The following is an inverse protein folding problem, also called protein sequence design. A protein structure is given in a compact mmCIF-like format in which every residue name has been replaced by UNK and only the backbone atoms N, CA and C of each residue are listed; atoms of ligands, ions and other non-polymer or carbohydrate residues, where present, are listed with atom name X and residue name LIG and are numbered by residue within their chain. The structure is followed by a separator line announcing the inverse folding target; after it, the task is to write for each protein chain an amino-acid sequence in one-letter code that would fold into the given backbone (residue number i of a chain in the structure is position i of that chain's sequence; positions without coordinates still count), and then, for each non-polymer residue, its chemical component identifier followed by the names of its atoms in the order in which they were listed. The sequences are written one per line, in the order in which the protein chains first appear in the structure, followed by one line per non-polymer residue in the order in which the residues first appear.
data_IF_353105063598
#
_entry.id   IF_353105063598
#
_cell.length_a   1.000
_cell.length_b   1.000
_cell.length_c   1.000
_cell.angle_alpha   90.00
_cell.angle_beta   90.00
_cell.angle_gamma   90.00
#
_symmetry.space_group_name_H-M   'P 1'
#
loop_
_entity.id
_entity.type
_entity.pdbx_description
1 polymer ?
#
# COMPACT_ATOMS: atom_id res chain seq x y z
N UNK A 1 -5.88 -13.92 -20.82
CA UNK A 1 -6.15 -13.61 -19.99
C UNK A 1 -6.43 -12.75 -19.48
N UNK A 2 -7.71 -12.38 -18.19
CA UNK A 2 -7.99 -11.19 -18.16
C UNK A 2 -7.12 -10.69 -16.75
N UNK A 3 -7.47 -9.29 -17.05
CA UNK A 3 -6.22 -8.26 -16.23
C UNK A 3 -7.18 -7.25 -16.04
N UNK A 4 -7.18 -6.45 -14.79
CA UNK A 4 -7.72 -5.63 -14.03
C UNK A 4 -6.51 -4.36 -14.22
N UNK A 5 -6.77 -3.27 -14.06
CA UNK A 5 -6.33 -1.82 -14.16
C UNK A 5 -5.80 -1.77 -12.40
N UNK A 6 -5.50 -1.71 -11.62
CA UNK A 6 -4.77 -1.89 -10.05
C UNK A 6 -4.28 -0.49 -9.80
N UNK A 7 -4.50 0.53 -8.79
CA UNK A 7 -3.89 1.77 -8.17
C UNK A 7 -3.57 1.50 -6.82
N UNK A 8 -2.07 1.87 -6.97
CA UNK A 8 -1.07 1.83 -5.90
C UNK A 8 -1.78 3.21 -5.20
N UNK A 9 -2.22 3.03 -4.05
CA UNK A 9 -2.45 4.46 -3.08
C UNK A 9 -1.42 4.92 -2.25
N UNK A 10 -1.29 5.77 -1.92
CA UNK A 10 -0.33 6.28 -1.14
C UNK A 10 -0.53 7.65 -0.16
N UNK A 11 0.04 8.38 0.76
CA UNK A 11 -0.50 9.43 1.57
C UNK A 11 1.04 10.23 1.86
N UNK A 12 1.06 11.61 1.48
CA UNK A 12 2.57 12.26 1.92
C UNK A 12 2.39 12.24 3.14
N UNK A 13 3.30 11.68 4.12
CA UNK A 13 3.62 12.18 4.92
C UNK A 13 4.80 12.08 5.42
N UNK A 14 5.61 13.14 6.06
CA UNK A 14 7.14 12.99 6.62
C UNK A 14 7.25 12.10 7.73
N UNK A 15 8.66 11.49 7.34
CA UNK A 15 9.54 10.46 8.51
C UNK A 15 9.24 11.04 9.85
N UNK A 16 8.57 10.36 10.79
CA UNK A 16 8.63 11.10 11.79
C UNK A 16 10.10 10.75 12.74
N UNK A 17 11.24 10.34 12.29
CA UNK A 17 12.49 10.40 13.03
C UNK A 17 13.44 11.16 12.45
N UNK A 18 13.28 11.52 10.89
CA UNK A 18 14.29 12.65 10.07
C UNK A 18 13.11 13.29 9.51
N UNK A 19 12.19 13.77 9.32
CA UNK A 19 11.21 14.41 8.47
C UNK A 19 11.53 14.48 7.12
N UNK A 20 11.94 13.48 6.51
CA UNK A 20 12.24 13.25 5.41
C UNK A 20 10.73 12.61 4.67
N UNK A 21 10.28 13.68 3.81
CA UNK A 21 9.19 13.24 2.88
C UNK A 21 8.97 11.73 2.47
N UNK A 22 7.84 11.24 2.52
CA UNK A 22 7.50 10.08 2.25
C UNK A 22 6.57 9.68 1.70
N UNK A 23 6.03 8.62 0.69
CA UNK A 23 4.69 8.57 0.57
C UNK A 23 4.37 7.12 1.03
N UNK A 24 3.67 7.21 2.15
CA UNK A 24 3.20 6.16 2.98
C UNK A 24 2.35 5.19 2.14
N UNK A 25 2.92 4.04 1.13
CA UNK A 25 2.23 3.11 0.77
C UNK A 25 1.14 2.62 1.83
N UNK A 26 -0.18 2.53 1.30
CA UNK A 26 -1.56 1.69 2.17
C UNK A 26 -2.43 1.00 1.81
N UNK A 27 -2.97 1.16 0.39
CA UNK A 27 -3.43 0.14 -0.35
C UNK A 27 -3.42 0.16 -1.63
N UNK A 28 -3.79 -0.94 -2.02
CA UNK A 28 -4.34 -1.46 -3.58
C UNK A 28 -6.01 -1.23 -4.30
N UNK A 29 -6.14 -0.47 -5.17
CA UNK A 29 -7.72 -0.91 -5.24
C UNK A 29 -7.68 -0.77 -7.01
N UNK A 30 -8.96 -1.29 -7.47
CA UNK A 30 -9.22 -1.60 -8.58
C UNK A 30 -9.78 -0.41 -9.52
N UNK A 31 -8.82 0.31 -10.27
CA UNK A 31 -9.57 1.62 -11.12
C UNK A 31 -10.64 1.56 -11.71
N UNK A 32 -11.43 0.76 -11.86
CA UNK A 32 -12.99 0.55 -12.12
C UNK A 32 -14.13 1.11 -10.92
N UNK A 33 -15.25 1.46 -10.59
CA UNK A 33 -15.69 2.74 -9.47
C UNK A 33 -16.02 0.85 -8.41
N UNK A 34 -15.14 0.75 -7.27
CA UNK A 34 -14.77 -0.58 -6.86
C UNK A 34 -15.73 -0.55 -5.29
N UNK A 35 -16.20 -2.08 -5.10
CA UNK A 35 -16.87 -2.20 -4.49
C UNK A 35 -15.54 -1.97 -2.63
N UNK A 36 -15.97 -1.46 -1.73
CA UNK A 36 -15.22 -1.68 -0.73
C UNK A 36 -14.82 -2.93 -0.07
N UNK A 37 -15.41 -4.28 -0.28
CA UNK A 37 -14.43 -5.93 -0.47
C UNK A 37 -13.46 -5.75 -1.23
N UNK A 38 -13.17 -4.86 -2.30
CA UNK A 38 -12.17 -5.28 -3.08
C UNK A 38 -10.55 -4.29 -2.87
N UNK A 39 -11.36 -3.03 -1.89
CA UNK A 39 -9.89 -2.93 -1.29
C UNK A 39 -8.70 -3.21 -0.82
N UNK A 40 -7.15 -3.64 -0.47
CA UNK A 40 -6.64 -4.41 -0.25
C UNK A 40 -5.69 -3.45 0.33
N UNK A 41 -5.00 -3.90 1.64
CA UNK A 41 -4.04 -2.77 2.38
C UNK A 41 -2.71 -3.52 2.17
N UNK A 42 -1.80 -2.46 2.09
CA UNK A 42 -0.05 -3.42 1.99
C UNK A 42 0.18 -4.37 3.49
N UNK A 43 -0.59 -4.57 4.09
CA UNK A 43 0.40 -5.10 5.71
C UNK A 43 0.27 -6.64 4.99
N UNK A 44 -0.11 -7.14 4.26
CA UNK A 44 0.65 -8.96 4.23
C UNK A 44 1.64 -8.82 2.58
N UNK A 45 2.74 -9.73 2.63
CA UNK A 45 3.58 -9.66 2.02
C UNK A 45 3.10 -9.74 0.46
N UNK A 46 2.08 -10.88 0.07
CA UNK A 46 1.48 -10.76 -1.43
C UNK A 46 1.18 -9.58 -2.04
N UNK A 47 0.19 -8.42 -1.51
CA UNK A 47 -0.14 -7.05 -1.22
C UNK A 47 0.97 -6.43 -1.65
N UNK A 48 2.41 -6.90 -0.83
CA UNK A 48 3.49 -5.43 -0.94
C UNK A 48 4.35 -5.92 -2.13
N UNK A 49 4.29 -7.30 -2.72
CA UNK A 49 5.09 -7.43 -4.09
C UNK A 49 3.87 -6.87 -5.28
N UNK A 50 2.69 -7.50 -4.98
CA UNK A 50 2.14 -6.67 -5.75
C UNK A 50 2.78 -4.82 -6.13
N UNK A 51 2.14 -4.05 -5.11
CA UNK A 51 2.58 -3.00 -4.87
C UNK A 51 3.88 -2.36 -5.61
N UNK A 52 4.90 -3.08 -5.05
CA UNK A 52 6.19 -2.96 -5.69
C UNK A 52 6.31 -3.02 -7.29
N UNK A 53 5.95 -4.46 -7.71
CA UNK A 53 5.57 -4.65 -9.19
C UNK A 53 5.26 -3.12 -10.22
N UNK A 54 4.36 -2.82 -9.17
CA UNK A 54 3.33 -1.81 -9.57
C UNK A 54 4.14 -0.35 -10.43
N UNK A 55 4.96 0.25 -9.06
CA UNK A 55 5.80 1.04 -8.95
C UNK A 55 7.09 0.59 -9.34
N UNK A 56 7.78 -0.13 -9.66
CA UNK A 56 8.62 -0.58 -10.37
C UNK A 56 8.39 -0.31 -12.15
N UNK A 57 7.21 -0.58 -12.79
CA UNK A 57 7.19 -0.70 -14.09
C UNK A 57 8.17 0.87 -14.66
N UNK A 58 8.75 0.40 -15.63
CA UNK A 58 9.94 0.83 -16.48
C UNK A 58 9.68 2.54 -17.01
N UNK A 59 7.86 2.80 -17.44
CA UNK A 59 7.30 3.58 -18.01
C UNK A 59 7.20 4.89 -16.72
N UNK A 60 7.31 4.50 -15.46
CA UNK A 60 6.88 5.72 -14.49
C UNK A 60 8.10 5.88 -13.41
N UNK A 61 8.06 7.07 -12.81
CA UNK A 61 9.21 7.58 -11.91
C UNK A 61 9.00 6.97 -10.52
N UNK A 62 8.39 6.14 -10.06
CA UNK A 62 7.66 5.67 -8.73
C UNK A 62 9.01 4.74 -8.02
N UNK A 63 10.21 4.67 -9.12
CA UNK A 63 11.05 3.77 -8.48
C UNK A 63 11.56 3.45 -6.88
N UNK A 64 11.96 4.89 -6.25
CA UNK A 64 11.98 5.38 -5.10
C UNK A 64 11.11 4.79 -3.97
N UNK A 65 9.68 4.89 -4.47
CA UNK A 65 8.45 4.58 -3.70
C UNK A 65 8.43 3.23 -3.03
N UNK A 66 9.32 2.47 -4.27
CA UNK A 66 8.85 0.57 -4.80
C UNK A 66 10.16 0.49 -3.75
N UNK A 67 11.30 1.38 -3.86
CA UNK A 67 12.41 0.72 -2.93
C UNK A 67 12.51 1.04 -1.37
N UNK A 68 11.20 2.06 -1.24
CA UNK A 68 11.04 2.27 0.67
C UNK A 68 10.49 0.67 1.25
N UNK A 69 9.86 -0.20 0.36
CA UNK A 69 9.09 -0.93 0.41
C UNK A 69 9.61 -2.49 1.03
N UNK A 70 9.28 -2.55 1.92
CA UNK A 70 10.63 -3.79 2.53
C UNK A 70 9.26 -5.17 3.01
N UNK A 71 10.28 -6.17 3.07
CA UNK A 71 9.65 -7.33 3.17
C UNK A 71 9.56 -7.25 4.77
N UNK A 72 8.46 -7.79 5.49
CA UNK A 72 7.78 -7.97 6.90
C UNK A 72 8.93 -8.41 7.37
N UNK A 73 9.26 -8.51 8.91
CA UNK A 73 10.50 -8.89 9.42
C UNK A 73 9.89 -9.47 10.05
N UNK A 74 10.76 -10.67 10.67
CA UNK A 74 10.65 -12.07 10.71
C UNK A 74 10.12 -12.17 12.05
N UNK A 75 10.49 -10.97 13.22
CA UNK A 75 9.52 -11.04 14.27
C UNK A 75 8.37 -10.17 14.26
N UNK A 76 7.77 -10.12 12.98
CA UNK A 76 6.39 -9.08 13.11
C UNK A 76 5.62 -10.72 12.51
N UNK A 77 5.81 -12.16 12.16
CA UNK A 77 5.23 -13.34 11.58
C UNK A 77 4.16 -13.18 12.62
N UNK A 78 2.82 -12.87 11.39
CA UNK A 78 1.62 -13.32 12.47
C UNK A 78 0.50 -12.05 13.14
N UNK A 79 1.13 -11.10 12.69
CA UNK A 79 0.58 -9.65 13.31
C UNK A 79 0.93 -8.67 11.93
N UNK A 80 -0.47 -7.82 11.67
CA UNK A 80 -0.53 -6.74 10.75
C UNK A 80 1.01 -6.12 10.73
N UNK A 81 1.46 -5.48 9.74
CA UNK A 81 2.88 -4.66 9.43
C UNK A 81 2.59 -3.71 8.65
N UNK A 82 3.37 -2.60 8.55
CA UNK A 82 3.57 -1.55 8.12
C UNK A 82 5.12 -2.22 6.82
N UNK A 83 4.59 -1.78 5.57
CA UNK A 83 5.66 -2.39 4.66
C UNK A 83 7.13 -1.38 4.33
N UNK A 84 6.64 0.21 4.97
CA UNK A 84 7.29 1.11 4.55
C UNK A 84 8.55 1.75 5.39
N UNK A 85 9.78 1.59 4.97
CA UNK A 85 10.27 2.19 5.41
C UNK A 85 11.34 3.22 4.71
N UNK A 86 11.70 4.48 5.69
CA UNK A 86 12.23 5.85 5.20
C UNK A 86 13.75 5.29 4.60
N UNK A 87 13.83 5.82 3.35
CA UNK A 87 14.45 5.74 1.97
C UNK A 87 16.03 6.85 2.76
N UNK A 88 15.76 7.65 3.66
CA UNK A 88 16.60 8.58 4.00
C UNK A 88 17.33 8.46 5.53
N UNK A 89 16.97 7.91 6.42
CA UNK A 89 16.73 7.20 7.83
C UNK A 89 17.33 5.77 7.95
N UNK A 90 16.26 4.95 7.20
CA UNK A 90 15.86 3.56 7.05
C UNK A 90 15.20 3.06 8.48
N UNK A 91 14.75 4.87 9.16
CA UNK A 91 13.65 4.17 10.12
C UNK A 91 12.37 3.57 9.57
N UNK A 92 12.09 1.99 10.23
CA UNK A 92 10.73 1.38 10.21
C UNK A 92 9.70 1.33 10.87
N UNK A 93 8.73 2.26 10.75
CA UNK A 93 7.76 2.55 11.60
C UNK A 93 6.82 1.54 12.05
N UNK A 94 6.14 1.22 12.93
CA UNK A 94 5.19 0.12 13.06
C UNK A 94 3.84 -0.20 12.27
N UNK A 95 2.76 -0.85 12.86
CA UNK A 95 1.47 -0.58 12.05
C UNK A 95 0.73 0.12 12.72
N UNK A 96 0.73 0.72 13.94
CA UNK A 96 0.08 1.60 14.46
C UNK A 96 0.50 3.12 13.88
N UNK A 97 1.51 3.40 12.97
CA UNK A 97 1.68 4.25 12.22
C UNK A 97 0.42 4.06 11.24
N UNK A 98 0.95 3.28 10.21
CA UNK A 98 0.29 3.03 8.92
C UNK A 98 -1.31 2.89 9.37
N UNK A 99 -1.36 2.39 10.62
CA UNK A 99 -3.12 2.51 10.82
C UNK A 99 -3.95 3.99 11.20
N UNK A 100 -3.08 4.97 11.73
CA UNK A 100 -3.07 6.21 12.07
C UNK A 100 -3.30 6.94 10.47
N UNK A 101 -2.52 6.69 9.67
CA UNK A 101 -2.39 6.84 7.89
C UNK A 101 -3.55 6.70 7.67
N UNK A 102 -4.32 5.33 7.31
CA UNK A 102 -5.42 4.72 7.13
C UNK A 102 -7.05 5.18 7.68
N UNK A 103 -6.46 6.00 9.01
CA UNK A 103 -7.47 6.77 9.72
C UNK A 103 -7.80 7.78 8.96
N UNK A 104 -6.54 8.54 9.10
CA UNK A 104 -6.57 10.10 8.44
C UNK A 104 -7.48 10.01 6.74
N UNK A 105 -6.84 9.24 6.12
CA UNK A 105 -7.00 9.22 4.80
C UNK A 105 -8.43 9.10 4.98
N UNK A 106 -9.09 7.79 5.46
CA UNK A 106 -10.28 7.64 5.51
C UNK A 106 -11.47 8.41 5.53
N UNK A 107 -11.02 9.70 6.56
CA UNK A 107 -11.69 10.96 7.38
C UNK A 107 -11.54 11.96 6.26
N UNK A 108 -10.39 12.06 5.62
CA UNK A 108 -10.10 13.48 4.87
C UNK A 108 -10.02 13.39 3.30
N UNK A 109 -10.43 11.50 2.76
CA UNK A 109 -9.96 11.53 1.49
C UNK A 109 -8.62 11.91 0.81
N UNK A 110 -7.94 12.50 1.24
CA UNK A 110 -6.94 13.02 0.97
C UNK A 110 -5.72 12.34 0.89
N UNK A 111 -5.58 11.45 -0.37
CA UNK A 111 -4.43 10.16 -0.90
C UNK A 111 -4.50 10.54 -2.13
N UNK A 112 -3.22 9.86 -2.63
CA UNK A 112 -2.30 9.82 -4.14
C UNK A 112 -2.62 8.61 -4.39
N UNK A 113 -2.67 8.54 -5.87
CA UNK A 113 -3.14 7.62 -6.91
C UNK A 113 -1.09 7.54 -7.39
N UNK A 114 -0.40 6.72 -7.03
CA UNK A 114 1.08 6.48 -6.51
C UNK A 114 1.56 5.72 -8.03
N UNK A 115 0.85 4.91 -8.95
CA UNK A 115 1.13 4.09 -9.75
C UNK A 115 -0.14 3.85 -10.05
N UNK A 116 -0.14 2.73 -11.35
CA UNK A 116 -1.19 2.38 -11.68
C UNK A 116 -0.68 1.34 -12.86
N UNK A 117 -0.70 -0.09 -12.95
CA UNK A 117 -0.78 -1.18 -13.26
C UNK A 117 -1.37 -2.70 -13.86
N UNK A 118 -1.90 -2.96 -14.63
CA UNK A 118 -1.91 -4.25 -14.98
C UNK A 118 -1.87 -5.34 -14.16
N UNK A 119 -3.08 -6.17 -13.85
CA UNK A 119 -3.09 -7.19 -12.89
C UNK A 119 -3.88 -8.38 -13.28
N UNK A 120 -2.97 -9.50 -13.62
CA UNK A 120 -4.01 -10.80 -13.81
C UNK A 120 -5.02 -10.49 -13.05
N UNK A 121 -6.42 -11.03 -13.28
CA UNK A 121 -7.85 -11.52 -12.43
C UNK A 121 -7.31 -12.51 -11.47
N UNK A 122 -6.64 -13.93 -11.62
CA UNK A 122 -6.40 -14.80 -10.60
C UNK A 122 -5.40 -14.39 -9.75
N UNK A 123 -4.61 -13.12 -9.99
CA UNK A 123 -3.32 -12.61 -8.55
C UNK A 123 -4.27 -11.64 -7.89
N UNK A 124 -5.14 -10.85 -8.51
CA UNK A 124 -6.18 -9.83 -7.58
C UNK A 124 -6.82 -11.23 -6.91
N UNK A 125 -7.52 -11.68 -7.40
CA UNK A 125 -8.22 -12.53 -6.61
C UNK A 125 -7.39 -13.12 -4.84
N UNK A 126 -6.53 -13.80 -5.54
CA UNK A 126 -5.47 -13.88 -4.21
C UNK A 126 -4.93 -13.21 -3.43
N UNK A 127 -5.16 -11.76 -3.24
CA UNK A 127 -4.96 -10.86 -2.52
C UNK A 127 -5.64 -10.08 -2.20
N UNK A 128 -6.95 -9.61 -2.66
CA UNK A 128 -8.18 -8.74 -2.82
C UNK A 128 -9.18 -9.38 -1.19
N UNK A 129 -9.58 -8.42 -0.39
CA UNK A 129 -10.83 -8.70 0.69
C UNK A 129 -9.54 -9.09 1.78
N UNK A 130 -8.68 -9.42 1.81
CA UNK A 130 -7.35 -9.68 2.80
C UNK A 130 -7.31 -8.47 3.74
N UNK A 131 -7.95 -7.96 4.54
CA UNK A 131 -8.49 -7.01 4.89
C UNK A 131 -8.06 -7.58 6.96
N UNK A 132 -6.77 -6.85 7.56
CA UNK A 132 -6.51 -7.25 9.32
C UNK A 132 -6.25 -5.63 9.94
N UNK A 133 -7.55 -5.22 9.71
CA UNK A 133 -7.47 -3.45 10.69
C UNK A 133 -8.77 -2.91 10.34
N UNK A 134 -8.81 -2.79 9.29
CA UNK A 134 -10.89 -1.36 8.66
C UNK A 134 -11.50 -2.26 7.91
N UNK A 135 -12.32 -3.05 8.23
CA UNK A 135 -14.12 -3.09 7.25
C UNK A 135 -14.24 -1.39 6.86
N UNK A 136 -13.49 -1.56 5.62
CA UNK A 136 -14.07 -0.01 5.50
C UNK A 136 -15.66 -0.40 4.53
N UNK A 137 -16.80 0.29 5.30
CA UNK A 137 -17.98 -0.04 4.78
C UNK A 137 -17.99 1.39 3.71
N UNK A 138 -17.92 1.05 2.67
CA UNK A 138 -18.33 1.79 1.55
C UNK A 138 -19.68 2.06 1.07
N UNK A 139 -20.13 3.16 1.24
CA UNK A 139 -21.55 3.26 0.69
C UNK A 139 -22.54 3.01 1.28
#
# INVERSE_FOLDING_TARGET
MSSLQVDVLAYEEPCERCSFPLWWVFGLLPSYRPRGEEFTTTDFPEAVDMARRILTAPDGDTADVAAQLHDRPAWQRGRSFNPNRCGACGHHADWHILDAILTRVYHHEDWIYAAAGRVPVPEWRAVRGRVQGIHWPYC
#
